data_IF_289180629905
#
_entry.id   IF_289180629905
#
_cell.length_a   1.000
_cell.length_b   1.000
_cell.length_c   1.000
_cell.angle_alpha   90.00
_cell.angle_beta   90.00
_cell.angle_gamma   90.00
#
_symmetry.space_group_name_H-M   'P 1'
#
loop_
_entity.id
_entity.type
_entity.pdbx_description
1 polymer ?
#
# COMPACT_ATOMS: atom_id res chain seq x y z
N UNK A 1 3.42 -12.78 -17.87
CA UNK A 1 4.44 -12.11 -17.00
C UNK A 1 4.35 -13.09 -15.60
N UNK A 2 5.42 -13.28 -14.88
CA UNK A 2 5.42 -14.32 -13.50
C UNK A 2 5.56 -13.20 -12.48
N UNK A 3 5.03 -14.08 -11.55
CA UNK A 3 4.91 -13.14 -10.17
C UNK A 3 6.30 -12.83 -9.61
N UNK A 4 6.97 -11.77 -9.02
CA UNK A 4 7.91 -12.18 -8.07
C UNK A 4 8.00 -11.89 -6.64
N UNK A 5 9.31 -12.11 -5.66
CA UNK A 5 8.98 -12.38 -4.47
C UNK A 5 10.09 -11.29 -3.77
N UNK A 6 9.69 -10.37 -3.09
CA UNK A 6 10.93 -9.59 -2.40
C UNK A 6 10.68 -10.36 -0.98
N UNK A 7 12.14 -9.92 -0.15
CA UNK A 7 12.28 -10.93 0.81
C UNK A 7 13.02 -9.91 1.64
N UNK A 8 12.56 -9.75 2.57
CA UNK A 8 13.10 -8.66 3.72
C UNK A 8 14.26 -9.56 5.04
N UNK A 9 15.34 -8.97 5.68
CA UNK A 9 15.65 -7.48 4.85
C UNK A 9 16.45 -7.71 4.11
N UNK A 10 17.07 -9.01 3.29
CA UNK A 10 17.93 -9.03 2.24
C UNK A 10 17.72 -8.62 1.13
N UNK A 11 16.54 -7.71 0.43
CA UNK A 11 16.02 -6.79 -0.49
C UNK A 11 15.94 -5.40 -0.09
N UNK A 12 15.91 -5.06 1.16
CA UNK A 12 15.67 -4.23 1.84
C UNK A 12 14.65 -2.99 1.05
N UNK A 13 14.20 -2.13 1.29
CA UNK A 13 13.36 -1.31 1.07
C UNK A 13 13.05 -1.12 -0.71
N UNK A 14 14.80 -0.93 -1.39
CA UNK A 14 14.30 -0.80 -2.50
C UNK A 14 13.58 -1.31 -3.80
N UNK A 15 13.29 -2.23 -3.65
CA UNK A 15 12.28 -2.39 -4.45
C UNK A 15 10.77 -2.06 -4.47
N UNK A 16 10.30 -1.74 -3.49
CA UNK A 16 9.51 -0.91 -3.34
C UNK A 16 9.37 0.58 -3.78
N UNK A 17 11.06 1.06 -3.04
CA UNK A 17 11.01 2.86 -3.63
C UNK A 17 11.56 2.88 -5.15
N UNK A 18 12.16 1.48 -5.66
CA UNK A 18 12.06 1.82 -7.39
C UNK A 18 11.07 1.86 -8.57
N UNK A 19 10.13 0.80 -7.46
CA UNK A 19 8.61 0.37 -8.02
C UNK A 19 8.08 2.49 -8.24
N UNK A 20 8.08 2.92 -6.83
CA UNK A 20 6.95 4.12 -6.46
C UNK A 20 7.58 5.18 -7.99
N UNK A 21 9.61 5.07 -7.33
CA UNK A 21 10.28 6.28 -8.61
C UNK A 21 9.93 5.91 -9.86
N UNK A 22 9.40 5.18 -10.31
CA UNK A 22 9.56 4.88 -11.61
C UNK A 22 7.97 4.60 -12.10
N UNK A 23 6.76 4.80 -11.02
CA UNK A 23 5.38 5.44 -11.24
C UNK A 23 5.02 6.45 -12.33
N UNK A 24 4.61 6.25 -13.75
CA UNK A 24 4.19 7.22 -14.54
C UNK A 24 2.47 7.78 -14.04
N UNK A 25 1.35 6.89 -13.63
CA UNK A 25 0.08 7.02 -13.42
C UNK A 25 -0.71 7.01 -12.57
N UNK A 26 -0.26 6.06 -11.89
CA UNK A 26 -1.20 6.17 -10.00
C UNK A 26 -0.43 5.31 -9.44
N UNK A 27 -0.01 5.65 -8.05
CA UNK A 27 0.19 4.92 -6.85
C UNK A 27 -0.93 4.52 -5.87
N UNK A 28 -1.67 3.68 -5.37
CA UNK A 28 -2.49 3.22 -4.36
C UNK A 28 -1.81 2.77 -3.51
N UNK A 29 -1.87 2.87 -2.36
CA UNK A 29 -1.12 2.13 -1.41
C UNK A 29 -1.96 1.26 0.08
N UNK A 30 -3.14 1.01 0.55
CA UNK A 30 -3.17 0.38 1.63
C UNK A 30 -1.93 -0.05 3.12
N UNK A 31 -2.20 0.76 3.55
CA UNK A 31 -0.78 0.36 4.97
C UNK A 31 -1.63 0.17 6.19
N UNK A 32 -1.28 -1.12 6.83
CA UNK A 32 -1.42 -0.90 8.67
C UNK A 32 -0.37 -0.27 9.84
N UNK A 33 0.37 0.15 9.09
CA UNK A 33 1.67 0.93 9.34
C UNK A 33 2.96 1.83 8.73
N UNK A 34 2.67 2.78 8.62
CA UNK A 34 3.53 4.24 7.47
C UNK A 34 4.59 5.28 8.23
N UNK A 35 5.80 4.11 8.28
CA UNK A 35 6.80 5.80 9.27
C UNK A 35 7.69 5.79 8.40
N UNK A 36 8.26 4.49 7.56
CA UNK A 36 9.93 4.94 6.72
C UNK A 36 9.87 6.29 6.06
N UNK A 37 10.62 7.17 6.34
CA UNK A 37 10.67 8.69 5.49
C UNK A 37 11.37 8.30 4.31
N UNK A 38 11.90 7.15 4.05
CA UNK A 38 12.21 7.39 2.05
C UNK A 38 10.90 6.98 1.28
N UNK A 39 10.40 6.06 1.76
CA UNK A 39 8.82 5.87 1.30
C UNK A 39 7.87 6.92 1.10
N UNK A 40 7.56 7.65 2.06
CA UNK A 40 7.02 8.85 2.70
C UNK A 40 7.54 9.98 1.65
N UNK A 41 8.96 9.96 1.22
CA UNK A 41 9.48 10.90 0.38
C UNK A 41 9.61 10.45 -0.96
N UNK A 42 9.45 9.47 -1.44
CA UNK A 42 9.36 8.88 -2.70
C UNK A 42 7.40 8.88 -3.39
N UNK A 43 6.76 8.37 -2.10
CA UNK A 43 5.42 8.72 -2.38
C UNK A 43 4.93 10.39 -3.23
N UNK A 44 5.56 11.78 -2.03
CA UNK A 44 5.59 12.65 -2.18
C UNK A 44 6.33 12.91 -3.51
N UNK A 45 7.28 12.84 -3.66
CA UNK A 45 7.78 12.62 -5.12
C UNK A 45 6.92 12.49 -6.45
N UNK A 46 6.55 11.19 -6.06
CA UNK A 46 5.60 10.91 -7.34
C UNK A 46 4.31 11.65 -7.72
N UNK A 47 3.89 12.21 -6.59
CA UNK A 47 2.59 12.86 -6.62
C UNK A 47 3.01 14.47 -7.43
N UNK A 48 4.08 14.90 -6.79
CA UNK A 48 4.63 16.13 -7.36
C UNK A 48 5.30 15.84 -8.93
N UNK A 49 5.50 14.95 -9.20
CA UNK A 49 5.54 14.50 -11.11
C UNK A 49 3.99 14.36 -11.73
N UNK A 50 2.87 14.55 -11.32
CA UNK A 50 1.98 14.47 -11.11
C UNK A 50 1.23 13.03 -11.55
N UNK A 51 1.92 11.86 -10.51
CA UNK A 51 1.24 10.37 -10.63
C UNK A 51 -0.19 10.95 -9.48
N UNK A 52 -1.15 10.27 -10.19
CA UNK A 52 -2.53 9.66 -9.54
C UNK A 52 -2.24 9.08 -7.85
N UNK A 53 -2.13 9.83 -6.85
CA UNK A 53 -1.50 9.21 -5.29
C UNK A 53 -3.09 8.83 -4.40
N UNK A 54 -3.11 7.96 -3.91
CA UNK A 54 -4.19 7.57 -2.63
C UNK A 54 -3.39 6.40 -1.92
N UNK A 55 -3.81 7.04 -0.57
CA UNK A 55 -3.07 6.88 0.30
C UNK A 55 -4.05 6.48 1.52
N UNK A 56 -4.53 5.04 1.66
CA UNK A 56 -5.09 4.46 2.90
C UNK A 56 -4.47 3.85 4.06
N UNK A 57 -4.81 4.32 5.41
CA UNK A 57 -3.96 3.84 6.70
C UNK A 57 -4.68 3.60 7.88
N UNK A 58 -4.32 2.79 8.70
CA UNK A 58 -5.51 2.00 9.37
C UNK A 58 -5.10 3.35 10.54
N UNK A 59 -6.19 4.15 10.71
CA UNK A 59 -6.22 5.06 12.09
C UNK A 59 -5.89 4.89 13.20
N UNK A 60 -6.06 3.29 14.14
CA UNK A 60 -5.35 2.99 15.42
C UNK A 60 -4.92 2.04 15.62
N UNK A 61 -4.38 0.86 16.67
CA UNK A 61 -3.63 0.34 16.74
C UNK A 61 -4.50 -0.28 18.26
N UNK A 62 -4.80 -1.65 18.21
CA UNK A 62 -5.40 -2.27 19.61
C UNK A 62 -4.96 -1.67 20.70
N UNK A 63 -3.75 -0.94 20.83
CA UNK A 63 -3.24 -0.41 21.98
C UNK A 63 -3.29 1.09 22.01
N UNK A 64 -3.75 1.64 21.17
CA UNK A 64 -4.54 2.93 20.94
C UNK A 64 -3.72 4.13 20.40
N UNK A 65 -2.08 2.96 19.90
CA UNK A 65 -1.15 4.07 19.34
C UNK A 65 -1.65 4.87 18.45
N UNK A 66 -1.40 5.96 17.87
CA UNK A 66 -1.67 6.40 16.61
C UNK A 66 -0.37 6.53 15.33
N UNK A 67 0.30 5.38 15.04
CA UNK A 67 1.70 5.47 14.34
C UNK A 67 1.68 6.36 12.95
N UNK A 68 0.42 6.51 12.62
CA UNK A 68 -0.32 7.34 10.67
C UNK A 68 -0.53 8.43 11.00
N UNK A 69 -0.51 8.95 12.32
CA UNK A 69 -0.68 10.98 12.28
C UNK A 69 0.48 11.30 11.74
N UNK A 70 1.68 10.96 12.15
CA UNK A 70 2.74 11.94 11.28
C UNK A 70 2.54 11.78 9.63
N UNK A 71 2.63 10.40 9.28
CA UNK A 71 2.37 10.27 8.38
C UNK A 71 1.32 10.60 7.37
N UNK A 72 0.43 10.94 7.62
CA UNK A 72 -1.26 11.56 6.96
C UNK A 72 -0.92 12.71 7.14
N UNK A 73 -0.79 13.21 8.22
CA UNK A 73 -0.52 15.09 7.98
C UNK A 73 0.97 15.29 7.42
N UNK A 74 1.45 14.77 6.85
CA UNK A 74 3.06 15.37 6.16
C UNK A 74 2.16 15.23 4.71
N UNK A 75 1.48 13.57 4.25
CA UNK A 75 1.08 13.39 2.90
C UNK A 75 -0.04 14.06 2.80
N UNK A 76 -1.00 14.87 3.55
CA UNK A 76 -2.00 15.83 3.11
C UNK A 76 -1.29 16.80 2.71
N UNK A 77 -0.17 17.48 3.75
CA UNK A 77 0.11 18.79 3.92
C UNK A 77 0.72 19.23 1.82
N UNK A 78 1.34 17.57 1.32
CA UNK A 78 1.46 17.93 0.01
C UNK A 78 0.96 17.86 -0.81
N UNK A 79 -0.66 18.24 -0.57
CA UNK A 79 -2.02 17.43 -1.44
C UNK A 79 -2.49 16.03 -1.55
N UNK A 80 -1.98 15.34 -1.19
CA UNK A 80 -2.11 13.51 -1.25
C UNK A 80 -3.16 13.52 -0.54
N UNK A 81 -4.10 12.38 -1.29
CA UNK A 81 -5.87 12.14 -0.62
C UNK A 81 -5.11 11.03 -0.09
N UNK A 82 -5.28 11.33 1.41
CA UNK A 82 -5.49 10.24 2.28
C UNK A 82 -6.67 9.79 3.13
N UNK A 83 -6.59 8.59 3.17
CA UNK A 83 -8.19 8.41 4.08
C UNK A 83 -7.92 7.12 4.65
N UNK A 84 -8.54 7.20 5.97
CA UNK A 84 -8.18 5.94 6.78
C UNK A 84 -9.59 4.77 6.63
N UNK A 85 -8.77 3.45 6.89
CA UNK A 85 -9.08 2.57 6.80
C UNK A 85 -10.86 2.50 7.27
N UNK A 86 -11.85 1.63 6.92
CA UNK A 86 -13.45 1.69 7.68
C UNK A 86 -13.36 1.11 8.76
N UNK A 87 -14.13 2.03 9.80
CA UNK A 87 -14.37 1.74 11.01
C UNK A 87 -15.17 0.78 11.57
N UNK A 88 -15.89 0.13 10.36
CA UNK A 88 -16.64 -1.36 10.53
C UNK A 88 -15.80 -2.39 11.26
N UNK A 89 -14.12 -2.07 10.74
CA UNK A 89 -13.46 -3.28 11.32
C UNK A 89 -12.55 -2.50 12.30
N UNK A 90 -12.58 -3.57 13.71
CA UNK A 90 -11.64 -3.33 14.84
C UNK A 90 -10.23 -2.67 14.16
N UNK A 91 -9.55 -3.16 13.30
CA UNK A 91 -8.17 -2.89 11.81
C UNK A 91 -8.25 -3.34 10.73
N UNK A 92 -7.80 -2.90 9.92
CA UNK A 92 -7.29 -2.81 8.67
C UNK A 92 -6.13 -3.81 8.81
N UNK A 93 -5.66 -4.51 8.58
CA UNK A 93 -3.93 -5.02 8.71
C UNK A 93 -3.56 -5.50 7.59
N UNK A 94 -4.32 -5.36 6.50
CA UNK A 94 -3.69 -5.42 5.01
C UNK A 94 -3.10 -4.30 4.57
N UNK A 95 -1.57 -4.67 4.08
CA UNK A 95 -0.67 -4.10 3.38
C UNK A 95 -0.56 -5.10 2.07
N UNK A 96 -1.04 -3.42 0.74
CA UNK A 96 -0.64 -3.65 -0.44
C UNK A 96 -0.65 -2.38 -0.92
N UNK A 97 0.20 -2.09 -2.35
CA UNK A 97 0.23 -1.50 -3.24
C UNK A 97 0.03 -1.51 -4.84
N UNK A 98 -0.40 -0.90 -5.34
CA UNK A 98 -0.70 -1.09 -6.79
C UNK A 98 0.10 0.33 -7.38
N UNK A 99 0.65 -0.05 -8.62
CA UNK A 99 1.64 1.11 -9.70
C UNK A 99 0.78 0.87 -10.66
N UNK A 100 0.26 2.01 -11.10
CA UNK A 100 0.19 2.14 -12.66
C UNK A 100 -0.76 1.06 -13.10
N UNK A 101 -1.68 0.79 -12.14
CA UNK A 101 -2.64 -0.59 -12.41
C UNK A 101 -2.11 -1.28 -13.13
N UNK A 102 -1.04 -1.79 -13.58
CA UNK A 102 0.22 -2.53 -13.84
C UNK A 102 0.73 -3.76 -12.97
N UNK A 103 0.95 -3.15 -11.70
CA UNK A 103 1.62 -4.26 -10.74
C UNK A 103 1.10 -4.17 -9.49
N UNK A 104 0.96 -5.31 -8.65
CA UNK A 104 0.27 -5.16 -7.40
C UNK A 104 1.05 -5.68 -6.78
N UNK A 105 1.28 -5.16 -5.34
CA UNK A 105 2.17 -5.92 -4.13
C UNK A 105 1.21 -6.46 -3.19
N UNK A 106 1.12 -7.51 -2.73
CA UNK A 106 0.78 -7.95 -1.11
C UNK A 106 2.34 -8.29 -0.51
N UNK A 107 1.77 -7.94 0.90
CA UNK A 107 3.00 -7.64 1.56
C UNK A 107 2.48 -7.96 3.03
N UNK A 108 3.67 -8.45 3.60
CA UNK A 108 3.73 -9.18 5.26
C UNK A 108 4.36 -7.78 5.97
N UNK A 109 4.86 -7.05 5.03
CA UNK A 109 5.74 -6.26 6.05
C UNK A 109 4.48 -4.29 6.52
N UNK A 110 5.26 -3.94 7.14
CA UNK A 110 4.78 -2.49 6.87
C UNK A 110 5.99 -1.67 6.38
N UNK A 111 5.53 -0.69 6.32
CA UNK A 111 6.43 0.26 5.91
C UNK A 111 6.96 1.29 6.84
N UNK A 112 8.48 0.42 8.36
CA UNK A 112 8.80 1.03 8.97
C UNK A 112 10.35 0.65 8.79
N UNK A 113 10.98 1.40 9.85
CA UNK A 113 12.55 1.28 9.22
C UNK A 113 12.76 -0.23 9.67
N UNK A 114 12.33 -0.77 10.86
CA UNK A 114 12.66 -2.06 11.24
C UNK A 114 11.98 -3.43 10.49
N UNK A 115 10.50 -3.29 9.60
CA UNK A 115 10.35 -4.27 9.23
C UNK A 115 11.45 -4.06 7.38
N UNK A 116 11.89 -3.12 6.97
CA UNK A 116 12.86 -3.43 6.48
C UNK A 116 14.78 -3.53 6.44
N UNK A 117 14.68 -3.68 8.02
CA UNK A 117 16.37 -3.93 8.27
C UNK A 117 16.40 -5.27 9.55
N UNK A 118 15.52 -5.57 10.04
CA UNK A 118 15.52 -6.31 11.08
C UNK A 118 14.45 -7.34 11.41
N UNK A 119 13.68 -7.17 10.66
CA UNK A 119 12.57 -8.54 10.68
C UNK A 119 12.48 -9.38 9.04
N UNK A 120 12.13 -10.82 9.09
CA UNK A 120 11.24 -11.49 8.28
C UNK A 120 10.51 -11.42 7.60
N UNK A 121 9.92 -10.24 6.63
CA UNK A 121 9.20 -10.30 5.50
C UNK A 121 9.08 -10.64 4.33
N UNK A 122 7.87 -10.43 3.47
CA UNK A 122 7.57 -10.83 2.47
C UNK A 122 6.93 -10.04 1.84
N UNK A 123 6.99 -10.13 0.67
CA UNK A 123 6.13 -9.04 -0.36
C UNK A 123 5.85 -10.28 -1.92
N UNK A 124 5.12 -10.20 -2.32
CA UNK A 124 4.74 -10.80 -3.36
C UNK A 124 4.33 -9.65 -4.65
N UNK A 125 4.90 -9.60 -5.83
CA UNK A 125 4.21 -8.80 -6.59
C UNK A 125 3.68 -9.33 -8.04
N UNK A 126 2.35 -8.80 -8.09
CA UNK A 126 2.32 -9.54 -9.28
C UNK A 126 1.82 -8.79 -10.52
N UNK A 127 2.31 -8.98 -11.51
CA UNK A 127 1.94 -8.45 -12.98
C UNK A 127 0.75 -8.88 -13.49
N UNK A 128 0.02 -10.02 -13.14
CA UNK A 128 -1.23 -10.50 -13.71
C UNK A 128 -2.34 -9.36 -13.78
N UNK A 129 -2.87 -8.92 -14.63
CA UNK A 129 -3.77 -8.11 -15.01
C UNK A 129 -5.25 -8.32 -13.97
N UNK A 130 -5.72 -9.51 -14.02
CA UNK A 130 -6.99 -10.14 -13.49
C UNK A 130 -6.52 -10.05 -12.32
N UNK A 131 -5.52 -10.37 -11.26
CA UNK A 131 -5.03 -9.99 -10.16
C UNK A 131 -5.07 -8.68 -9.63
N UNK A 132 -4.49 -7.66 -9.77
CA UNK A 132 -4.48 -6.30 -9.63
C UNK A 132 -5.57 -5.74 -10.35
N UNK A 133 -6.63 -6.11 -11.06
CA UNK A 133 -7.85 -5.56 -11.05
C UNK A 133 -8.60 -5.97 -9.70
N UNK A 134 -8.79 -7.18 -9.28
CA UNK A 134 -9.37 -7.45 -8.17
C UNK A 134 -8.85 -6.91 -6.94
N UNK A 135 -7.25 -6.47 -6.89
CA UNK A 135 -6.88 -5.51 -6.09
C UNK A 135 -7.18 -4.22 -6.02
N UNK A 136 -7.62 -3.79 -6.95
CA UNK A 136 -7.65 -2.27 -6.99
C UNK A 136 -8.99 -2.14 -6.99
N UNK A 137 -10.11 -3.15 -7.18
CA UNK A 137 -11.74 -3.35 -7.29
C UNK A 137 -11.88 -3.25 -5.68
N UNK A 138 -11.11 -4.23 -4.92
CA UNK A 138 -11.67 -3.71 -3.09
C UNK A 138 -10.74 -3.08 -2.78
N UNK A 139 -9.82 -2.15 -3.55
CA UNK A 139 -9.76 -0.51 -2.59
C UNK A 139 -10.17 0.52 -3.16
N UNK A 140 -10.50 0.21 -4.19
CA UNK A 140 -11.94 1.35 -4.37
C UNK A 140 -12.99 1.25 -3.76
N UNK A 141 -13.53 -0.11 -3.29
CA UNK A 141 -14.43 -0.36 -2.49
C UNK A 141 -14.16 0.01 -1.25
N UNK A 142 -13.24 -0.26 -0.50
CA UNK A 142 -13.18 0.44 0.68
C UNK A 142 -12.65 1.38 1.06
N UNK A 143 -12.13 2.06 -0.20
CA UNK A 143 -11.72 3.75 -0.65
C UNK A 143 -13.19 4.25 -0.15
N UNK A 144 -14.47 4.20 -1.07
CA UNK A 144 -15.78 4.13 -0.98
C UNK A 144 -16.74 4.05 0.38
N UNK A 145 -16.12 3.22 0.84
CA UNK A 145 -17.11 2.60 2.28
C UNK A 145 -17.95 1.16 1.34
N UNK A 146 -17.89 1.07 0.65
CA UNK A 146 -18.89 0.12 -0.07
C UNK A 146 -18.38 -1.58 0.15
N UNK A 147 -19.16 -2.93 0.22
CA UNK A 147 -18.71 -3.80 -0.13
C UNK A 147 -18.04 -4.27 -0.68
N UNK A 148 -17.45 -5.27 -0.46
CA UNK A 148 -16.62 -5.61 -1.56
C UNK A 148 -16.93 -7.25 -2.56
N UNK A 149 -17.45 -7.55 -3.24
CA UNK A 149 -17.63 -8.80 -3.92
C UNK A 149 -17.02 -9.15 -5.08
N UNK A 150 -15.81 -9.61 -4.83
CA UNK A 150 -14.66 -10.47 -5.87
C UNK A 150 -15.61 -11.29 -6.95
N UNK A 151 -16.43 -11.71 -7.22
CA UNK A 151 -17.51 -12.81 -7.74
C UNK A 151 -17.18 -13.91 -8.07
N UNK A 152 -17.74 -14.84 -8.74
CA UNK A 152 -17.05 -16.26 -8.82
C UNK A 152 -16.13 -16.47 -10.31
N UNK A 153 -15.81 -15.16 -10.38
CA UNK A 153 -14.55 -15.47 -11.32
C UNK A 153 -12.95 -15.17 -10.82
N UNK A 154 -13.20 -14.78 -9.55
CA UNK A 154 -11.97 -14.55 -8.58
C UNK A 154 -10.80 -15.22 -8.39
N UNK A 155 -9.50 -14.92 -8.64
CA UNK A 155 -8.40 -15.61 -8.89
C UNK A 155 -7.40 -15.12 -7.49
N UNK A 156 -8.04 -14.53 -6.70
CA UNK A 156 -7.55 -14.28 -5.49
C UNK A 156 -8.40 -15.33 -4.38
N UNK A 157 -7.93 -15.38 -3.35
CA UNK A 157 -8.75 -15.81 -1.94
C UNK A 157 -8.82 -15.14 -0.99
N UNK A 158 -10.47 -14.25 -1.32
CA UNK A 158 -10.72 -13.40 -0.22
C UNK A 158 -11.50 -13.63 1.29
#
# INVERSE_FOLDING_TARGET
>A
MTRSLIILPDDSSRPVLDAIHNAEKSVRVKMFAFSHQPLLDAVIAAHQRGVLVKVMLNPVRRDGETDNDGARDLLQQYGIEVTESSPSFDLTHEKSMVIDDEYAFVESLNWTDENFTETRDYAVVTPTAHEVLEIIECFEADWAREDFDPGESARLIW
#
